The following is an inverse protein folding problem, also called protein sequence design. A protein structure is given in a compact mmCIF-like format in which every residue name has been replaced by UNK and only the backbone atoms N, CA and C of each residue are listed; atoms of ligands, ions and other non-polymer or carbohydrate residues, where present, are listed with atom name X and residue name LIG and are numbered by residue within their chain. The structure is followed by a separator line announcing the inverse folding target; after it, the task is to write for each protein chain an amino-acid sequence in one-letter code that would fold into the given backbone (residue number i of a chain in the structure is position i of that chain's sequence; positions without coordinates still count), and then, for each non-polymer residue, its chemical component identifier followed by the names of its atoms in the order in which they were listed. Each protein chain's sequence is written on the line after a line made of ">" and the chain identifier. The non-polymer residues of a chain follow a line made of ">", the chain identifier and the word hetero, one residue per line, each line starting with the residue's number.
data_IF_879509669681
#
_entry.id   IF_879509669681
#
_cell.length_a   1.000
_cell.length_b   1.000
_cell.length_c   1.000
_cell.angle_alpha   90.00
_cell.angle_beta   90.00
_cell.angle_gamma   90.00
#
_symmetry.space_group_name_H-M   'P 1'
#
loop_
_entity.id
_entity.type
_entity.pdbx_description
1 polymer ?
#
# COMPACT_ATOMS: atom_id res chain seq x y z
N UNK A 1 -23.23 -15.72 0.95
CA UNK A 1 -22.73 -14.31 0.88
C UNK A 1 -21.55 -13.59 0.41
N UNK A 2 -21.98 -12.66 -0.42
CA UNK A 2 -20.88 -11.94 -1.30
C UNK A 2 -19.71 -11.31 -1.29
N UNK A 3 -19.15 -12.14 -1.46
CA UNK A 3 -17.70 -11.04 -0.61
C UNK A 3 -17.27 -9.88 -1.00
N UNK A 4 -17.50 -8.55 -1.20
CA UNK A 4 -17.22 -7.65 -1.01
C UNK A 4 -15.75 -7.22 -1.40
N UNK A 5 -15.33 -7.22 -2.69
CA UNK A 5 -13.99 -7.12 -2.58
C UNK A 5 -13.80 -5.33 -2.75
N UNK A 6 -13.51 -5.31 -1.55
CA UNK A 6 -12.53 -4.05 -1.28
C UNK A 6 -11.18 -3.84 -2.13
N UNK A 7 -10.96 -2.96 -3.02
CA UNK A 7 -10.18 -2.74 -3.65
C UNK A 7 -8.40 -2.60 -2.49
N UNK A 8 -8.42 -3.46 -2.22
CA UNK A 8 -7.42 -2.91 -0.80
C UNK A 8 -6.03 -3.44 -1.17
N UNK A 9 -5.24 -2.64 -0.59
CA UNK A 9 -3.59 -2.87 -0.90
C UNK A 9 -3.14 -4.57 -0.24
N UNK A 10 -4.22 -5.47 -0.20
CA UNK A 10 -3.60 -6.68 0.33
C UNK A 10 -4.31 -6.92 2.12
N UNK A 11 -5.06 -5.98 2.57
CA UNK A 11 -5.74 -6.28 3.90
C UNK A 11 -7.31 -5.90 3.33
N UNK A 12 -7.88 -5.50 4.97
CA UNK A 12 -9.36 -5.43 5.03
C UNK A 12 -9.76 -4.04 5.83
N UNK A 13 -10.51 -3.09 5.70
CA UNK A 13 -11.19 -2.32 6.69
C UNK A 13 -11.93 -3.05 8.00
N UNK A 14 -11.46 -3.34 9.11
CA UNK A 14 -12.70 -3.17 10.18
C UNK A 14 -13.99 -2.60 9.57
N UNK A 15 -14.86 -3.25 10.76
CA UNK A 15 -16.24 -2.46 10.29
C UNK A 15 -16.20 -0.79 11.17
N UNK A 16 -15.36 -0.44 11.77
CA UNK A 16 -15.40 0.79 12.13
C UNK A 16 -14.23 1.39 11.19
N UNK A 17 -14.14 1.45 9.71
CA UNK A 17 -13.33 1.66 9.05
C UNK A 17 -11.57 1.88 8.89
N UNK A 18 -11.05 0.68 10.36
CA UNK A 18 -9.54 0.97 10.25
C UNK A 18 -9.08 -0.54 9.72
N UNK A 19 -7.78 0.23 9.05
CA UNK A 19 -6.78 -0.91 8.36
C UNK A 19 -6.35 -2.04 8.91
N UNK A 20 -6.46 -3.31 8.75
CA UNK A 20 -6.13 -4.31 9.15
C UNK A 20 -5.21 -5.12 8.85
N UNK A 21 -4.44 -6.21 8.61
CA UNK A 21 -3.34 -6.61 7.92
C UNK A 21 -2.47 -6.18 7.21
N UNK A 22 -1.97 -6.78 6.19
CA UNK A 22 -0.88 -6.64 5.45
C UNK A 22 -1.40 -4.98 4.13
N UNK A 23 -0.57 -3.82 4.67
CA UNK A 23 -0.99 -3.06 3.21
C UNK A 23 -0.07 -2.66 2.17
N UNK A 24 0.16 -2.00 1.27
CA UNK A 24 0.58 -1.16 0.53
C UNK A 24 0.33 0.27 0.81
N UNK A 25 0.76 1.14 0.96
CA UNK A 25 0.94 2.34 0.92
C UNK A 25 1.60 3.58 -0.33
N UNK A 26 1.38 4.22 -0.82
CA UNK A 26 1.80 4.86 -1.84
C UNK A 26 2.75 5.95 -0.74
N UNK A 27 4.03 5.92 -1.84
CA UNK A 27 4.54 7.70 -0.59
C UNK A 27 4.05 9.06 -1.77
N UNK A 28 3.88 9.47 -0.75
CA UNK A 28 3.48 11.28 -0.80
C UNK A 28 4.13 11.51 -2.26
N UNK A 29 4.99 11.30 -2.68
CA UNK A 29 5.88 11.79 -4.19
C UNK A 29 5.37 10.74 -4.81
N UNK A 30 4.48 9.56 -4.80
CA UNK A 30 4.67 9.00 -5.67
C UNK A 30 4.13 9.81 -7.01
N UNK A 31 5.23 9.51 -8.37
CA UNK A 31 5.47 10.36 -9.53
C UNK A 31 5.29 9.05 -10.21
N UNK A 32 5.09 9.53 -11.80
CA UNK A 32 5.26 8.86 -12.85
C UNK A 32 6.76 8.06 -12.98
N UNK A 33 7.94 8.81 -12.51
CA UNK A 33 8.91 8.75 -12.97
C UNK A 33 9.46 7.82 -11.93
N UNK A 34 8.79 7.98 -10.86
CA UNK A 34 9.70 7.38 -9.50
C UNK A 34 8.18 6.79 -8.56
N UNK A 35 7.91 5.55 -8.72
CA UNK A 35 6.72 4.52 -8.09
C UNK A 35 7.80 4.06 -6.62
N UNK A 36 7.53 4.88 -5.73
CA UNK A 36 8.26 4.53 -4.37
C UNK A 36 6.44 3.99 -3.62
N UNK A 37 6.41 2.73 -3.16
CA UNK A 37 5.75 1.86 -2.28
C UNK A 37 6.08 1.31 -0.94
N UNK A 38 5.47 1.60 0.17
CA UNK A 38 5.82 1.03 1.43
C UNK A 38 4.78 -0.41 1.70
N UNK A 39 5.28 -1.12 1.74
CA UNK A 39 4.93 -2.41 2.66
C UNK A 39 4.74 -3.09 3.61
N UNK A 40 3.67 -3.01 4.41
CA UNK A 40 3.94 -3.48 6.11
C UNK A 40 2.93 -4.23 6.48
N UNK A 41 2.47 -4.03 7.96
CA UNK A 41 1.15 -4.37 8.79
C UNK A 41 0.75 -3.21 9.26
N UNK A 42 -0.51 -3.10 9.44
CA UNK A 42 -1.53 -2.19 10.04
C UNK A 42 -1.89 -2.83 11.04
N UNK A 43 -2.21 -2.42 12.29
CA UNK A 43 -3.04 -3.08 13.06
C UNK A 43 -3.48 -1.92 14.03
N UNK A 44 -5.26 -2.35 13.57
CA UNK A 44 -6.06 -0.70 14.22
C UNK A 44 -5.87 0.59 13.62
N UNK A 45 -5.53 0.66 12.49
CA UNK A 45 -4.85 1.67 11.37
C UNK A 45 -3.66 2.17 11.56
N UNK A 46 -2.76 1.39 12.68
CA UNK A 46 -1.46 2.29 13.03
C UNK A 46 -0.53 0.90 12.46
N UNK A 47 0.42 1.61 11.80
CA UNK A 47 1.62 0.89 11.51
C UNK A 47 2.42 0.06 12.19
N UNK A 48 2.52 -1.21 11.88
CA UNK A 48 3.18 -2.25 12.85
C UNK A 48 4.59 -2.67 12.28
N UNK A 49 5.13 -3.76 13.30
CA UNK A 49 6.36 -4.31 12.60
C UNK A 49 7.39 -3.44 11.35
N UNK A 50 8.01 -4.22 11.02
CA UNK A 50 9.41 -3.48 10.17
C UNK A 50 7.99 -2.97 8.28
N UNK A 51 8.30 -1.91 8.39
CA UNK A 51 8.01 -1.90 6.26
C UNK A 51 9.29 -1.72 5.86
N UNK A 52 8.96 -2.64 4.96
CA UNK A 52 9.70 -2.55 3.23
C UNK A 52 9.23 -1.02 2.44
N UNK A 53 10.57 -0.57 1.64
CA UNK A 53 10.09 0.18 0.89
C UNK A 53 10.53 -0.65 -0.08
N UNK A 54 9.97 -0.50 -1.59
CA UNK A 54 9.77 -0.65 -3.22
C UNK A 54 10.11 0.58 -3.63
N UNK A 55 11.31 1.13 -4.46
CA UNK A 55 11.60 1.72 -5.08
C UNK A 55 11.08 1.08 -6.57
N UNK A 56 10.79 1.33 -7.45
CA UNK A 56 10.73 1.29 -8.63
C UNK A 56 10.61 2.73 -9.76
N UNK A 57 11.92 2.76 -10.34
CA UNK A 57 12.30 4.17 -11.46
C UNK A 57 11.43 3.51 -12.70
N UNK A 58 10.65 4.13 -13.24
CA UNK A 58 10.67 3.66 -14.89
C UNK A 58 12.42 4.57 -15.80
N UNK A 59 13.00 3.84 -16.34
CA UNK A 59 14.02 4.12 -17.43
C UNK A 59 13.08 4.81 -18.43
N UNK A 60 13.01 6.05 -18.40
CA UNK A 60 12.53 6.66 -19.74
C UNK A 60 13.25 5.59 -21.24
N UNK A 61 13.33 5.15 -21.68
CA UNK A 61 13.26 4.81 -23.02
C UNK A 61 12.93 5.96 -24.21
N UNK A 62 14.08 6.88 -24.50
CA UNK A 62 14.27 8.04 -25.02
C UNK A 62 14.39 7.08 -26.67
N UNK A 63 13.10 6.70 -27.37
CA UNK A 63 13.06 6.67 -28.87
C UNK A 63 13.31 7.54 -29.67
#
# INVERSE_FOLDING_TARGET
>A
MQHQYILSGGGYYSEQSMKIGKWIDLDDQFLDIKKVIYKGEYDNSKKVGIWGNTISEKQQQII
#
